data_IF_140270159436
#
_entry.id   IF_140270159436
#
_cell.length_a   1.000
_cell.length_b   1.000
_cell.length_c   1.000
_cell.angle_alpha   90.00
_cell.angle_beta   90.00
_cell.angle_gamma   90.00
#
_symmetry.space_group_name_H-M   'P 1'
#
loop_
_entity.id
_entity.type
_entity.pdbx_description
1 polymer ?
#
# COMPACT_ATOMS: atom_id res chain seq x y z
N UNK A 1 -5.82 61.62 -82.07
CA UNK A 1 -5.25 60.20 -81.87
C UNK A 1 -4.42 60.08 -80.55
N UNK A 2 -4.51 59.23 -80.01
CA UNK A 2 -4.46 59.37 -78.05
C UNK A 2 -5.26 60.32 -77.12
N UNK A 3 -6.12 59.53 -76.55
CA UNK A 3 -6.57 59.94 -75.10
C UNK A 3 -7.31 58.62 -74.30
N UNK A 4 -6.12 57.65 -73.83
CA UNK A 4 -5.53 57.86 -72.06
C UNK A 4 -6.86 57.23 -71.47
N UNK A 5 -6.76 55.37 -71.45
CA UNK A 5 -6.63 54.45 -70.27
C UNK A 5 -6.33 55.31 -69.14
N UNK A 6 -7.69 55.22 -68.00
CA UNK A 6 -7.84 55.82 -66.18
C UNK A 6 -8.88 55.30 -66.26
N UNK A 7 -8.82 53.89 -66.08
CA UNK A 7 -10.05 53.58 -65.12
C UNK A 7 -9.99 51.88 -64.52
N UNK A 8 -8.81 51.57 -64.27
CA UNK A 8 -8.53 50.00 -63.77
C UNK A 8 -7.69 50.01 -62.86
N UNK A 9 -6.96 51.30 -62.50
CA UNK A 9 -5.70 51.07 -61.52
C UNK A 9 -5.82 51.72 -59.90
N UNK A 10 -7.09 51.53 -59.83
CA UNK A 10 -7.58 51.93 -58.30
C UNK A 10 -8.48 51.44 -57.74
N UNK A 11 -8.62 49.76 -58.15
CA UNK A 11 -9.81 49.09 -57.40
C UNK A 11 -8.91 47.73 -57.19
N UNK A 12 -7.78 47.41 -57.61
CA UNK A 12 -6.78 46.59 -56.54
C UNK A 12 -5.86 46.87 -55.96
N UNK A 13 -5.52 48.23 -55.17
CA UNK A 13 -5.50 48.67 -54.17
C UNK A 13 -6.46 48.94 -52.60
N UNK A 14 -7.96 48.49 -53.20
CA UNK A 14 -8.41 48.33 -51.44
C UNK A 14 -8.98 47.13 -51.56
N UNK A 15 -8.70 46.32 -52.13
CA UNK A 15 -8.62 44.29 -51.49
C UNK A 15 -7.09 44.17 -51.18
N UNK A 16 -6.01 44.99 -51.11
CA UNK A 16 -4.80 44.65 -50.48
C UNK A 16 -4.77 44.88 -49.44
N UNK A 17 -5.98 45.91 -48.79
CA UNK A 17 -5.60 46.54 -47.20
C UNK A 17 -6.47 45.90 -46.35
N UNK A 18 -7.37 44.68 -46.69
CA UNK A 18 -8.46 44.17 -45.49
C UNK A 18 -8.01 42.60 -45.50
N UNK A 19 -6.72 42.27 -45.98
CA UNK A 19 -6.29 40.87 -45.83
C UNK A 19 -5.70 40.55 -44.72
N UNK A 20 -4.75 41.76 -43.81
CA UNK A 20 -4.43 41.56 -43.14
C UNK A 20 -4.46 41.87 -41.26
N UNK A 21 -6.13 41.75 -41.09
CA UNK A 21 -6.62 41.30 -39.88
C UNK A 21 -7.14 40.23 -39.11
N UNK A 22 -6.09 39.04 -39.30
CA UNK A 22 -6.84 37.94 -39.14
C UNK A 22 -5.97 37.59 -37.89
N UNK A 23 -6.33 38.21 -36.86
CA UNK A 23 -5.65 37.80 -35.30
C UNK A 23 -5.26 36.10 -35.53
N UNK A 24 -4.30 35.73 -35.58
CA UNK A 24 -3.97 34.44 -35.45
C UNK A 24 -4.44 34.26 -33.82
N UNK A 25 -4.91 33.83 -33.59
CA UNK A 25 -5.40 32.50 -32.74
C UNK A 25 -4.68 31.76 -32.81
N UNK A 26 -3.17 32.35 -32.22
CA UNK A 26 -2.45 30.80 -32.02
C UNK A 26 -3.37 30.46 -31.07
N UNK A 27 -4.39 29.10 -31.57
CA UNK A 27 -4.15 27.82 -30.45
C UNK A 27 -2.71 27.45 -30.49
N UNK A 28 -1.95 28.37 -29.19
CA UNK A 28 -1.57 27.09 -28.10
C UNK A 28 -2.29 25.93 -28.23
N UNK A 29 -1.73 25.08 -28.87
CA UNK A 29 -2.40 23.70 -27.97
C UNK A 29 -1.53 23.99 -26.80
N UNK A 30 -2.31 24.05 -25.76
CA UNK A 30 -2.05 23.52 -24.45
C UNK A 30 -2.22 21.84 -24.86
N UNK A 31 -0.84 21.43 -24.96
CA UNK A 31 -1.10 19.76 -24.88
C UNK A 31 -1.03 19.97 -23.48
N UNK A 32 -2.09 19.48 -22.87
CA UNK A 32 -2.07 19.20 -21.26
C UNK A 32 -1.31 17.89 -21.37
N UNK A 33 0.29 18.67 -20.91
CA UNK A 33 1.24 17.94 -20.34
C UNK A 33 -0.03 16.90 -19.19
N UNK A 34 0.02 15.48 -20.12
CA UNK A 34 -0.88 14.77 -19.47
C UNK A 34 0.74 13.97 -18.45
N UNK A 35 0.25 14.60 -17.00
CA UNK A 35 1.57 14.61 -16.10
C UNK A 35 2.08 13.17 -16.03
N UNK A 36 3.10 12.60 -16.19
CA UNK A 36 3.28 11.46 -16.45
C UNK A 36 3.14 10.43 -14.77
N UNK A 37 2.41 9.42 -14.71
CA UNK A 37 2.48 8.21 -13.67
C UNK A 37 3.75 8.43 -13.29
N UNK A 38 4.38 8.58 -11.99
CA UNK A 38 5.97 8.56 -11.50
C UNK A 38 6.05 7.86 -10.37
N UNK A 39 5.08 7.69 -9.59
CA UNK A 39 5.25 6.76 -8.08
C UNK A 39 3.94 7.12 -7.49
N UNK A 40 3.73 5.72 -6.28
CA UNK A 40 2.83 5.78 -5.70
C UNK A 40 2.85 5.92 -4.15
N UNK A 41 1.97 6.40 -3.12
CA UNK A 41 2.26 6.64 -2.03
C UNK A 41 0.81 5.59 -1.21
N UNK A 42 0.75 5.70 -0.27
CA UNK A 42 -0.05 5.22 0.94
C UNK A 42 -0.04 5.87 2.43
N UNK A 43 -1.64 6.14 2.28
CA UNK A 43 -1.76 6.73 3.95
C UNK A 43 -3.06 5.45 4.59
N UNK A 44 -2.35 5.07 5.47
CA UNK A 44 -3.11 4.03 6.15
C UNK A 44 -3.32 4.67 7.68
N UNK A 45 -4.77 4.81 7.64
CA UNK A 45 -5.26 5.22 8.97
C UNK A 45 -5.98 4.40 9.88
N UNK A 46 -5.44 3.75 11.55
CA UNK A 46 -6.61 3.36 12.25
C UNK A 46 -6.98 4.02 12.96
N UNK A 47 -8.00 4.94 13.05
CA UNK A 47 -8.54 5.52 13.72
C UNK A 47 -9.42 5.52 15.12
N UNK A 48 -9.32 3.76 15.46
CA UNK A 48 -10.22 3.51 16.17
C UNK A 48 -9.28 3.24 17.77
N UNK A 49 -9.46 3.63 18.86
CA UNK A 49 -8.85 3.04 20.27
C UNK A 49 -9.64 2.21 20.73
N UNK A 50 -8.96 1.12 21.65
CA UNK A 50 -9.47 0.51 23.00
C UNK A 50 -9.74 -1.17 22.26
N UNK A 51 -9.07 -1.86 23.18
CA UNK A 51 -8.51 -3.23 23.12
C UNK A 51 -10.48 -4.30 22.02
N UNK A 52 -11.63 -3.47 22.31
CA UNK A 52 -12.74 -4.15 21.80
C UNK A 52 -12.42 -3.84 20.09
N UNK A 53 -11.58 -2.95 19.61
CA UNK A 53 -11.25 -2.47 18.25
C UNK A 53 -10.19 -3.34 17.65
N UNK A 54 -9.52 -4.08 18.07
CA UNK A 54 -8.56 -4.39 17.99
C UNK A 54 -7.98 -5.01 16.17
N UNK A 55 -9.45 -5.39 15.24
CA UNK A 55 -9.78 -5.50 14.01
C UNK A 55 -9.36 -3.78 12.86
N UNK A 56 -9.67 -3.14 13.86
CA UNK A 56 -9.16 -2.32 13.02
C UNK A 56 -7.48 -1.62 13.03
N UNK A 57 -6.67 -1.85 13.42
CA UNK A 57 -5.47 -2.17 13.54
C UNK A 57 -4.77 -2.99 13.26
N UNK A 58 -5.35 -4.02 12.85
CA UNK A 58 -5.59 -5.16 12.18
C UNK A 58 -5.41 -5.53 10.59
N UNK A 59 -6.66 -4.76 10.47
CA UNK A 59 -7.25 -4.66 9.16
C UNK A 59 -5.96 -3.45 8.33
N UNK A 60 -5.51 -2.14 8.79
CA UNK A 60 -4.57 -0.91 8.62
C UNK A 60 -3.24 -2.12 8.30
N UNK A 61 -2.49 -2.84 9.36
CA UNK A 61 -1.14 -3.35 9.39
C UNK A 61 -1.15 -4.83 8.21
N UNK A 62 -2.73 -5.41 7.78
CA UNK A 62 -2.59 -6.21 6.84
C UNK A 62 -2.70 -5.61 5.37
N UNK A 63 -3.14 -4.10 5.40
CA UNK A 63 -3.16 -3.16 4.12
C UNK A 63 -1.09 -3.14 3.69
N UNK A 64 -1.10 -2.48 5.26
CA UNK A 64 0.28 -2.07 4.89
C UNK A 64 1.39 -3.06 4.70
N UNK A 65 0.84 -4.78 5.07
CA UNK A 65 2.02 -5.44 4.46
C UNK A 65 1.66 -5.60 3.63
N UNK A 66 0.38 -5.36 2.72
CA UNK A 66 -0.07 -6.16 1.31
C UNK A 66 1.00 -4.91 0.34
N UNK A 67 1.04 -3.84 0.34
CA UNK A 67 1.28 -2.28 -0.22
C UNK A 67 3.03 -2.91 -0.53
N UNK A 68 3.72 -2.86 1.01
CA UNK A 68 5.13 -3.60 1.15
C UNK A 68 5.34 -4.42 -0.03
N UNK A 69 4.69 -5.82 0.44
CA UNK A 69 4.42 -7.09 -0.65
C UNK A 69 4.80 -6.50 -1.85
N UNK A 70 3.95 -6.10 -2.66
CA UNK A 70 3.51 -5.15 -3.89
C UNK A 70 4.39 -3.93 -4.43
N UNK A 71 5.74 -3.93 -3.87
CA UNK A 71 6.73 -3.27 -3.62
C UNK A 71 6.87 -1.50 -3.08
N UNK A 72 5.56 -0.95 -2.73
CA UNK A 72 6.00 0.45 -2.02
C UNK A 72 6.85 0.54 -0.51
N UNK A 73 7.83 1.24 -0.36
CA UNK A 73 8.60 1.29 0.14
C UNK A 73 7.97 1.97 1.52
N UNK A 74 8.70 1.91 2.41
CA UNK A 74 8.18 2.59 3.84
C UNK A 74 8.39 3.95 3.99
N UNK A 75 9.14 4.43 3.27
CA UNK A 75 9.30 6.17 2.82
C UNK A 75 8.54 6.97 2.33
N UNK A 76 7.58 5.59 1.74
CA UNK A 76 6.02 6.06 1.02
C UNK A 76 4.59 5.50 1.69
N UNK A 77 4.56 5.35 2.58
CA UNK A 77 3.80 4.64 3.29
C UNK A 77 3.51 5.60 4.80
N UNK A 78 2.42 6.18 4.61
CA UNK A 78 2.38 6.83 6.18
C UNK A 78 1.25 5.82 6.82
N UNK A 79 2.02 5.43 8.06
CA UNK A 79 1.14 4.67 8.81
C UNK A 79 0.80 5.37 10.30
N UNK A 80 -0.52 5.80 10.67
CA UNK A 80 -1.38 6.00 11.56
C UNK A 80 -2.01 5.19 12.63
N UNK A 81 -1.42 4.78 13.56
CA UNK A 81 -2.63 3.84 14.74
C UNK A 81 -2.78 4.34 15.87
N UNK A 82 -4.25 4.66 15.95
CA UNK A 82 -4.73 5.20 17.16
C UNK A 82 -4.13 4.36 18.44
N UNK A 83 -3.88 4.01 18.43
CA UNK A 83 -3.80 2.81 19.54
C UNK A 83 -2.95 1.76 19.40
N UNK A 84 -1.85 1.13 20.78
CA UNK A 84 -1.00 0.22 20.41
C UNK A 84 -1.47 -1.43 20.46
N UNK A 85 -2.26 -2.33 19.90
CA UNK A 85 -2.15 -3.73 20.59
C UNK A 85 -1.82 -4.67 20.51
N UNK A 86 -0.35 -4.82 20.20
CA UNK A 86 0.56 -4.98 20.24
C UNK A 86 1.43 -5.32 21.79
N UNK A 87 1.35 -4.23 22.43
CA UNK A 87 1.48 -3.36 23.61
C UNK A 87 0.61 -3.78 24.99
N UNK A 88 -0.67 -3.86 24.17
CA UNK A 88 -1.89 -3.93 25.21
C UNK A 88 -1.63 -4.99 26.20
N UNK A 89 -2.02 -4.67 27.88
CA UNK A 89 -2.25 -5.80 28.53
C UNK A 89 -2.90 -6.95 28.75
N UNK A 90 -4.08 -6.58 27.73
CA UNK A 90 -4.93 -7.75 27.51
C UNK A 90 -4.39 -8.86 26.28
N UNK A 91 -3.52 -8.26 25.50
CA UNK A 91 -3.01 -9.01 24.47
C UNK A 91 -2.06 -10.44 24.83
N UNK A 92 -2.70 -11.45 24.57
CA UNK A 92 -2.16 -13.39 25.27
C UNK A 92 -0.55 -13.23 24.17
N UNK A 93 -0.46 -12.69 23.49
CA UNK A 93 0.55 -12.54 22.23
C UNK A 93 1.77 -11.35 22.26
N UNK A 94 2.20 -10.94 23.30
CA UNK A 94 2.99 -9.73 23.20
C UNK A 94 3.57 -9.48 22.09
N UNK A 95 3.91 -8.27 21.56
CA UNK A 95 4.58 -7.99 20.63
C UNK A 95 3.79 -8.13 19.29
N UNK A 96 2.77 -9.06 18.91
CA UNK A 96 1.94 -9.64 17.80
C UNK A 96 0.64 -9.10 17.75
N UNK A 97 0.48 -8.76 16.74
CA UNK A 97 -0.60 -8.82 16.05
C UNK A 97 -1.15 -9.88 14.80
N UNK A 98 -2.40 -10.01 14.49
CA UNK A 98 -2.93 -11.40 13.74
C UNK A 98 -4.64 -10.71 13.49
N UNK A 99 -4.52 -11.22 12.46
CA UNK A 99 -6.01 -10.94 11.41
C UNK A 99 -6.53 -12.10 11.11
N UNK A 100 -6.01 -13.49 11.77
CA UNK A 100 -6.96 -14.70 11.36
C UNK A 100 -6.55 -15.29 12.74
N UNK A 101 -7.53 -16.18 13.42
CA UNK A 101 -7.32 -17.31 14.37
C UNK A 101 -6.20 -18.50 14.57
N UNK A 102 -5.51 -18.60 13.14
CA UNK A 102 -4.24 -19.23 13.06
C UNK A 102 -3.53 -19.07 13.64
N UNK A 103 -3.17 -17.46 14.17
CA UNK A 103 -2.30 -17.37 14.33
C UNK A 103 -0.62 -17.18 13.54
N UNK A 104 -0.59 -17.75 12.13
CA UNK A 104 0.66 -17.94 11.42
C UNK A 104 1.07 -16.89 11.04
N UNK A 105 0.26 -15.31 11.41
CA UNK A 105 0.96 -14.22 10.14
C UNK A 105 1.27 -13.21 11.79
N UNK A 106 2.40 -13.05 11.75
CA UNK A 106 2.36 -11.87 13.28
C UNK A 106 2.70 -10.56 12.00
N UNK A 107 1.44 -9.88 11.98
CA UNK A 107 1.32 -8.52 11.88
C UNK A 107 2.20 -7.24 11.70
N UNK A 108 2.35 -7.06 13.03
CA UNK A 108 3.37 -6.12 14.34
C UNK A 108 4.78 -6.46 13.34
N UNK A 109 5.07 -7.54 13.82
CA UNK A 109 6.36 -7.88 13.84
C UNK A 109 7.95 -6.86 13.44
N UNK A 110 9.01 -6.67 13.23
CA UNK A 110 10.16 -6.02 13.10
C UNK A 110 10.29 -4.57 12.05
N UNK A 111 8.86 -5.55 11.28
CA UNK A 111 9.18 -4.38 9.76
C UNK A 111 8.18 -3.48 9.50
N UNK A 112 7.40 -2.97 11.00
CA UNK A 112 6.08 -1.76 10.71
C UNK A 112 6.83 -0.64 11.08
N UNK A 113 7.22 0.34 10.85
CA UNK A 113 7.33 1.59 10.52
C UNK A 113 5.81 2.66 11.01
N UNK A 114 5.71 3.37 12.11
CA UNK A 114 4.94 3.57 12.48
C UNK A 114 4.81 5.20 12.40
N UNK A 115 4.20 5.96 12.02
CA UNK A 115 4.51 7.34 11.18
C UNK A 115 3.77 8.15 12.94
N UNK A 116 2.36 7.94 12.71
CA UNK A 116 1.48 8.58 13.91
C UNK A 116 1.09 7.63 14.77
N UNK A 117 1.49 7.49 16.26
CA UNK A 117 1.27 6.43 17.06
C UNK A 117 0.51 7.43 18.37
N UNK A 118 -0.68 6.33 18.71
CA UNK A 118 -1.49 6.93 19.92
C UNK A 118 -2.05 8.27 19.70
N UNK A 119 -1.80 9.38 20.82
CA UNK A 119 -2.76 10.51 20.96
C UNK A 119 -2.17 11.66 19.81
N UNK A 120 -1.62 11.17 18.75
CA UNK A 120 -0.78 11.65 17.69
C UNK A 120 -1.56 11.09 16.31
N UNK A 121 -2.37 10.23 16.25
CA UNK A 121 -3.95 10.10 15.41
C UNK A 121 -4.57 11.26 15.79
N UNK A 122 -4.54 12.01 15.24
CA UNK A 122 -5.86 13.08 15.02
C UNK A 122 -6.16 13.33 14.07
N UNK A 123 -7.56 14.47 14.00
CA UNK A 123 -8.17 14.52 12.37
C UNK A 123 -7.48 15.73 11.90
N UNK A 124 -7.03 17.12 13.22
CA UNK A 124 -5.77 17.81 12.56
C UNK A 124 -4.47 17.26 11.95
N UNK A 125 -4.29 16.36 12.57
CA UNK A 125 -2.56 15.86 12.07
C UNK A 125 -2.51 14.92 10.46
N UNK A 126 -3.60 14.14 10.36
CA UNK A 126 -4.66 13.58 9.27
C UNK A 126 -4.62 14.59 8.40
N UNK A 127 -5.28 15.79 8.04
CA UNK A 127 -5.58 16.54 7.46
C UNK A 127 -4.28 17.34 7.07
N UNK A 128 -3.40 17.89 8.08
CA UNK A 128 -1.99 18.18 7.84
C UNK A 128 -1.09 17.50 6.81
N UNK A 129 -0.98 15.94 7.14
CA UNK A 129 -0.62 15.02 6.35
C UNK A 129 -1.34 15.34 4.63
N UNK A 130 -3.03 15.34 4.78
CA UNK A 130 -2.88 15.12 3.18
C UNK A 130 -2.59 16.64 2.91
N UNK A 131 -2.67 17.78 3.29
CA UNK A 131 -3.23 19.39 2.97
C UNK A 131 -1.32 19.87 2.71
N UNK A 132 -0.45 18.90 3.30
CA UNK A 132 1.27 19.64 3.08
C UNK A 132 1.20 20.42 3.99
N UNK A 133 0.04 20.40 4.93
CA UNK A 133 0.78 22.14 5.91
C UNK A 133 1.06 21.45 7.31
N UNK A 134 2.60 21.26 7.47
CA UNK A 134 3.17 21.11 8.65
C UNK A 134 4.19 21.66 8.90
N UNK A 135 4.02 21.99 10.18
CA UNK A 135 5.01 22.72 11.08
C UNK A 135 6.63 22.57 10.64
N UNK A 136 7.56 23.72 10.61
CA UNK A 136 9.06 23.26 10.14
C UNK A 136 9.40 22.08 10.55
N UNK A 137 9.43 21.84 11.66
CA UNK A 137 10.02 20.48 12.72
C UNK A 137 9.38 19.58 12.82
N UNK A 138 8.29 19.39 11.97
CA UNK A 138 7.56 18.03 11.77
C UNK A 138 8.74 17.71 10.71
N UNK A 139 9.20 16.29 10.70
CA UNK A 139 10.33 14.89 10.25
C UNK A 139 10.08 14.53 8.96
N UNK A 140 10.97 14.56 7.98
CA UNK A 140 10.47 13.97 6.86
C UNK A 140 9.46 13.16 6.52
N UNK A 141 9.55 12.04 7.48
CA UNK A 141 9.34 10.93 7.38
C UNK A 141 7.86 10.64 7.44
N UNK A 142 7.13 11.78 8.68
CA UNK A 142 5.95 12.15 8.52
C UNK A 142 5.10 13.31 7.88
N UNK A 143 5.68 12.96 6.72
CA UNK A 143 5.16 14.13 5.64
C UNK A 143 4.62 13.28 4.35
N UNK A 144 3.83 13.60 3.88
CA UNK A 144 3.08 13.21 2.69
C UNK A 144 4.03 14.01 1.44
N UNK A 145 4.96 13.25 0.62
CA UNK A 145 5.79 14.46 -0.64
C UNK A 145 5.01 13.97 -1.46
N UNK A 146 4.14 13.44 -2.10
CA UNK A 146 3.65 13.36 -3.43
C UNK A 146 3.65 14.86 -3.89
N UNK A 147 3.47 14.51 -5.22
CA UNK A 147 3.39 15.50 -6.99
C UNK A 147 2.21 15.27 -7.33
N UNK A 148 2.37 16.20 -8.74
CA UNK A 148 1.22 15.96 -10.04
C UNK A 148 1.33 14.86 -10.40
N UNK A 149 2.41 13.67 -10.72
CA UNK A 149 1.93 12.29 -10.78
C UNK A 149 2.30 11.53 -10.15
N UNK A 150 2.08 11.84 -8.68
CA UNK A 150 1.92 10.54 -7.60
C UNK A 150 0.55 10.06 -7.83
N UNK A 151 0.13 8.76 -7.63
CA UNK A 151 -1.04 8.12 -7.06
C UNK A 151 -1.01 7.85 -5.85
N UNK A 152 -2.21 8.12 -5.56
CA UNK A 152 -2.15 8.12 -3.61
C UNK A 152 -3.31 7.00 -3.46
N UNK A 153 -2.86 5.82 -2.71
CA UNK A 153 -3.76 4.97 -1.86
C UNK A 153 -4.21 5.36 -0.72
N UNK A 154 -5.31 5.92 -0.27
CA UNK A 154 -5.97 6.53 1.03
C UNK A 154 -6.27 5.26 1.49
N UNK A 155 -6.22 4.78 2.81
CA UNK A 155 -6.96 3.39 3.37
C UNK A 155 -7.34 3.83 4.61
N UNK A 156 -8.25 4.04 5.30
CA UNK A 156 -8.94 4.07 6.03
C UNK A 156 -9.88 3.33 7.15
N UNK A 157 -9.66 2.86 8.05
CA UNK A 157 -10.53 1.79 8.69
C UNK A 157 -10.89 2.45 10.16
N UNK A 158 -12.34 2.26 10.60
CA UNK A 158 -12.96 2.55 12.30
C UNK A 158 -14.20 2.73 12.20
N UNK A 159 -14.52 3.18 13.61
CA UNK A 159 -16.24 3.54 13.65
C UNK A 159 -16.69 4.76 12.94
N UNK A 160 -17.97 5.02 12.08
CA UNK A 160 -18.20 6.20 11.39
C UNK A 160 -19.55 6.04 11.17
N UNK A 161 -20.23 6.69 10.66
CA UNK A 161 -21.74 6.83 10.39
C UNK A 161 -22.00 7.82 9.41
N UNK A 162 -23.05 8.29 8.94
CA UNK A 162 -23.97 9.32 7.99
C UNK A 162 -23.04 10.49 8.05
N UNK A 163 -21.76 10.63 7.11
CA UNK A 163 -20.88 11.58 6.96
C UNK A 163 -19.92 12.18 7.54
N UNK A 164 -19.31 11.02 8.34
CA UNK A 164 -18.42 11.23 9.56
C UNK A 164 -17.85 9.88 9.80
N UNK A 165 -16.36 9.56 10.13
CA UNK A 165 -15.49 9.06 10.33
C UNK A 165 -14.85 9.36 12.20
N UNK A 166 -14.92 8.70 12.89
CA UNK A 166 -14.67 8.80 14.86
C UNK A 166 -13.03 8.60 14.83
N UNK A 167 -12.37 9.76 15.10
CA UNK A 167 -10.96 9.67 15.46
C UNK A 167 -11.17 9.35 17.03
N UNK A 168 -10.16 8.66 17.79
CA UNK A 168 -9.89 8.35 18.91
C UNK A 168 -10.74 8.11 19.65
N UNK A 169 -12.52 7.96 19.50
CA UNK A 169 -13.48 7.98 19.97
C UNK A 169 -14.19 9.54 20.53
N UNK A 170 -13.81 10.20 20.61
CA UNK A 170 -13.51 11.28 20.46
C UNK A 170 -14.04 12.85 19.64
N UNK A 171 -13.10 12.36 18.41
CA UNK A 171 -13.13 13.60 17.48
C UNK A 171 -14.19 12.96 16.21
N UNK A 172 -14.47 13.78 15.55
CA UNK A 172 -15.17 13.43 14.39
C UNK A 172 -14.72 13.94 13.04
N UNK A 173 -14.13 13.41 12.18
CA UNK A 173 -14.15 13.40 10.66
C UNK A 173 -14.66 13.69 9.70
N UNK A 174 -15.34 14.77 9.20
CA UNK A 174 -16.72 15.08 8.79
C UNK A 174 -16.61 15.15 7.06
N UNK A 175 -17.28 14.47 6.12
CA UNK A 175 -17.05 14.50 4.88
C UNK A 175 -16.84 15.47 3.92
N UNK A 176 -17.23 17.03 5.14
CA UNK A 176 -16.81 18.20 4.56
C UNK A 176 -15.34 18.68 3.93
N UNK A 177 -15.00 17.86 5.39
CA UNK A 177 -13.35 18.40 6.25
C UNK A 177 -12.46 17.40 5.09
N UNK A 178 -12.83 16.53 4.81
CA UNK A 178 -12.21 15.35 3.98
C UNK A 178 -12.33 15.98 2.47
N UNK A 179 -13.30 16.44 2.03
CA UNK A 179 -13.62 16.85 0.36
C UNK A 179 -13.10 18.22 0.34
N UNK A 180 -12.65 18.95 1.36
CA UNK A 180 -12.11 20.53 1.32
C UNK A 180 -10.37 20.09 1.77
N UNK A 181 -9.74 18.87 2.12
CA UNK A 181 -8.59 18.74 1.79
C UNK A 181 -8.38 17.87 0.70
N UNK A 182 -8.98 17.22 -0.32
CA UNK A 182 -8.74 16.33 -0.85
C UNK A 182 -8.88 17.92 -2.24
N UNK A 183 -9.64 18.70 -2.29
CA UNK A 183 -9.69 20.03 -2.97
C UNK A 183 -8.11 20.85 -2.84
N UNK A 184 -7.95 21.02 -1.74
CA UNK A 184 -6.73 22.00 -1.41
C UNK A 184 -5.33 21.08 -2.20
N UNK A 185 -5.71 19.67 -1.84
CA UNK A 185 -4.61 18.25 -2.61
C UNK A 185 -4.21 18.71 -4.12
N UNK A 186 -5.50 18.75 -4.65
CA UNK A 186 -5.93 18.83 -6.22
C UNK A 186 -5.16 20.17 -6.55
N UNK A 187 -5.85 21.33 -5.51
CA UNK A 187 -5.47 22.77 -6.10
C UNK A 187 -3.44 23.09 -6.23
N UNK A 188 -3.41 22.43 -4.94
CA UNK A 188 -1.62 21.87 -5.10
C UNK A 188 -0.52 21.20 -5.70
N UNK A 189 -1.62 20.31 -6.77
CA UNK A 189 -1.09 19.79 -7.51
C UNK A 189 -0.47 18.13 -6.74
N UNK A 190 -0.85 18.34 -5.82
CA UNK A 190 -0.17 16.77 -5.09
C UNK A 190 -0.65 15.31 -4.88
N UNK A 191 -1.52 15.12 -6.40
CA UNK A 191 -1.58 13.72 -6.83
C UNK A 191 -2.03 14.12 -8.19
N UNK A 192 -1.82 12.87 -8.98
CA UNK A 192 -2.67 12.65 -10.31
C UNK A 192 -4.02 12.19 -9.78
N UNK A 193 -3.78 10.72 -9.35
CA UNK A 193 -5.29 10.24 -9.09
C UNK A 193 -4.78 9.30 -7.55
N UNK A 194 -6.02 9.80 -7.37
CA UNK A 194 -6.44 9.22 -5.57
C UNK A 194 -7.42 8.42 -5.27
N UNK A 195 -6.93 7.00 -5.17
CA UNK A 195 -8.31 6.27 -4.08
C UNK A 195 -8.36 5.87 -2.81
N UNK A 196 -9.01 6.16 -2.54
CA UNK A 196 -9.66 6.38 -0.85
C UNK A 196 -10.87 5.41 -0.79
N UNK A 197 -10.39 4.05 0.04
CA UNK A 197 -10.91 3.62 0.30
C UNK A 197 -11.40 3.03 1.71
N UNK A 198 -12.59 3.22 2.75
CA UNK A 198 -12.73 3.03 3.76
C UNK A 198 -13.70 2.48 4.27
N UNK A 199 -13.40 1.65 5.17
CA UNK A 199 -14.13 0.42 5.81
C UNK A 199 -14.69 1.24 7.35
N UNK A 200 -16.19 1.04 7.34
CA UNK A 200 -16.48 1.44 8.47
C UNK A 200 -18.10 1.47 8.33
N UNK A 201 -19.18 2.09 9.27
CA UNK A 201 -20.50 2.14 8.93
C UNK A 201 -20.70 3.17 8.46
N UNK A 202 -21.64 2.78 7.30
CA UNK A 202 -22.29 4.10 6.48
C UNK A 202 -21.23 4.90 5.67
N UNK A 203 -19.72 3.98 4.96
CA UNK A 203 -18.76 4.40 4.12
C UNK A 203 -19.25 5.23 3.45
N UNK A 204 -19.79 5.06 2.39
CA UNK A 204 -20.13 5.52 1.00
C UNK A 204 -20.65 7.14 1.19
N UNK A 205 -21.39 7.70 2.35
CA UNK A 205 -21.82 8.81 2.80
C UNK A 205 -20.47 9.82 3.43
N UNK A 206 -19.30 9.24 3.64
CA UNK A 206 -17.66 10.01 3.90
C UNK A 206 -17.20 10.46 2.72
N UNK A 207 -17.42 9.69 1.47
CA UNK A 207 -17.12 10.77 0.23
C UNK A 207 -18.11 11.55 -0.33
N UNK A 208 -19.55 11.46 -0.26
CA UNK A 208 -20.69 12.42 -0.92
C UNK A 208 -19.69 13.58 -1.20
N UNK A 209 -19.27 14.63 -1.01
CA UNK A 209 -18.70 16.00 -0.55
C UNK A 209 -17.82 15.93 -1.73
N UNK A 210 -17.16 15.21 -2.11
CA UNK A 210 -15.73 15.00 -2.86
C UNK A 210 -16.22 15.69 -4.37
N UNK A 211 -15.59 16.45 -5.33
CA UNK A 211 -15.48 17.53 -6.00
C UNK A 211 -14.27 17.21 -6.90
N UNK A 212 -13.34 16.59 -6.56
CA UNK A 212 -11.52 16.64 -7.22
C UNK A 212 -11.63 15.84 -8.25
N UNK A 213 -11.19 16.14 -9.28
CA UNK A 213 -10.80 14.85 -10.68
C UNK A 213 -10.02 14.37 -10.45
N UNK A 214 -10.13 13.03 -10.64
CA UNK A 214 -8.59 12.10 -10.24
C UNK A 214 -9.00 11.49 -9.32
N UNK A 215 -10.10 11.33 -8.62
CA UNK A 215 -10.57 10.80 -7.36
C UNK A 215 -10.89 9.85 -7.68
N UNK A 216 -10.90 8.31 -7.04
CA UNK A 216 -12.03 7.37 -6.90
C UNK A 216 -12.43 6.95 -5.62
N UNK A 217 -13.62 6.40 -5.24
CA UNK A 217 -13.77 6.44 -3.82
C UNK A 217 -14.23 5.06 -3.91
N UNK A 218 -14.04 4.25 -2.27
CA UNK A 218 -14.66 2.81 -2.47
C UNK A 218 -15.13 2.74 -0.71
N UNK A 219 -16.38 2.42 -0.89
CA UNK A 219 -16.86 1.99 1.22
C UNK A 219 -17.70 0.94 1.31
N UNK A 220 -16.76 0.77 2.57
CA UNK A 220 -17.52 -0.85 3.00
C UNK A 220 -19.04 -1.16 3.13
N UNK A 221 -19.66 -0.21 2.88
CA UNK A 221 -21.32 0.04 3.18
C UNK A 221 -22.15 1.15 2.92
N UNK A 222 -22.84 0.90 2.23
CA UNK A 222 -24.20 2.07 1.51
C UNK A 222 -24.35 3.15 3.20
N UNK A 223 -25.26 4.35 3.13
CA UNK A 223 -26.38 5.10 3.81
C UNK A 223 -27.00 3.90 4.55
N UNK A 224 -27.45 4.12 5.38
CA UNK A 224 -27.94 3.03 6.43
C UNK A 224 -28.11 1.67 6.48
N UNK A 225 -26.19 1.48 6.18
CA UNK A 225 -25.85 0.11 6.47
C UNK A 225 -24.83 0.04 7.41
N UNK A 226 -25.07 -0.68 8.00
CA UNK A 226 -23.53 -1.11 9.05
C UNK A 226 -22.17 -1.81 7.88
N UNK A 227 -21.27 -1.53 8.74
CA UNK A 227 -20.01 -2.88 8.18
C UNK A 227 -19.90 -3.63 9.25
N UNK A 228 -19.61 -4.73 8.73
CA UNK A 228 -19.16 -5.79 10.15
C UNK A 228 -17.72 -6.55 10.06
N UNK A 229 -17.61 -6.97 11.16
CA UNK A 229 -16.61 -7.81 11.54
C UNK A 229 -16.62 -8.93 11.26
N UNK A 230 -15.25 -9.55 11.09
CA UNK A 230 -15.18 -11.23 10.74
C UNK A 230 -14.33 -11.70 11.56
N UNK A 231 -14.59 -12.84 11.80
CA UNK A 231 -12.93 -13.72 12.56
C UNK A 231 -13.08 -13.58 13.81
N UNK A 232 -14.25 -14.36 15.01
CA UNK A 232 -13.65 -14.16 16.32
C UNK A 232 -12.81 -14.86 16.93
N UNK A 233 -11.67 -14.40 17.49
CA UNK A 233 -10.52 -14.86 18.05
C UNK A 233 -10.83 -15.01 19.41
N UNK A 234 -10.80 -16.55 19.69
CA UNK A 234 -11.00 -16.92 21.44
C UNK A 234 -9.81 -16.37 22.33
N UNK A 235 -8.59 -16.84 21.56
CA UNK A 235 -7.28 -16.17 22.71
C UNK A 235 -7.01 -14.77 22.51
N UNK A 236 -7.50 -13.89 21.59
CA UNK A 236 -7.73 -12.23 21.71
C UNK A 236 -8.44 -11.78 22.23
N UNK A 237 -9.68 -12.76 22.27
CA UNK A 237 -11.06 -12.58 22.92
C UNK A 237 -12.20 -11.16 22.31
N UNK A 238 -11.80 -10.70 20.98
CA UNK A 238 -12.52 -9.88 20.00
C UNK A 238 -12.30 -10.60 18.65
N UNK A 239 -13.00 -9.87 17.61
CA UNK A 239 -12.73 -10.06 16.63
C UNK A 239 -11.48 -9.16 15.72
N UNK A 240 -10.57 -10.04 14.72
CA UNK A 240 -9.78 -9.48 14.14
C UNK A 240 -9.43 -9.02 12.93
N UNK A 241 -10.41 -9.06 12.18
CA UNK A 241 -10.42 -8.31 11.10
C UNK A 241 -11.75 -8.29 11.06
N UNK A 242 -12.01 -7.01 9.59
CA UNK A 242 -13.81 -6.64 9.19
C UNK A 242 -13.55 -7.06 7.76
N UNK A 243 -14.97 -7.75 7.18
CA UNK A 243 -15.18 -8.11 6.56
C UNK A 243 -14.57 -7.45 5.04
N UNK A 244 -15.12 -6.36 4.91
CA UNK A 244 -14.35 -5.80 3.81
C UNK A 244 -13.19 -5.50 3.65
N UNK A 245 -12.45 -5.13 3.85
CA UNK A 245 -10.71 -5.84 4.61
C UNK A 245 -10.44 -7.18 4.42
N UNK A 246 -10.99 -8.28 5.13
CA UNK A 246 -10.73 -9.70 4.73
C UNK A 246 -10.83 -9.89 2.75
N UNK A 247 -11.82 -9.72 2.65
CA UNK A 247 -12.37 -10.22 1.32
C UNK A 247 -11.03 -8.83 0.40
N UNK A 248 -10.77 -7.80 0.64
CA UNK A 248 -10.08 -7.25 -0.06
C UNK A 248 -8.18 -7.97 -0.24
N UNK A 249 -7.81 -8.40 1.17
CA UNK A 249 -6.68 -8.97 1.53
C UNK A 249 -7.28 -10.63 0.75
N UNK A 250 -7.95 -11.05 0.84
CA UNK A 250 -8.26 -12.42 0.08
C UNK A 250 -7.90 -12.49 -1.64
N UNK A 251 -8.15 -11.36 -2.11
CA UNK A 251 -7.78 -10.71 -3.04
C UNK A 251 -6.67 -10.11 -3.32
N UNK A 252 -5.64 -9.71 -2.73
CA UNK A 252 -4.38 -10.00 -3.32
C UNK A 252 -3.26 -10.34 -2.29
N UNK A 253 -3.93 -11.60 -1.82
CA UNK A 253 -3.42 -12.99 -1.33
C UNK A 253 -2.55 -13.51 -2.70
N UNK A 254 -3.92 -13.43 -3.85
CA UNK A 254 -3.58 -14.09 -5.04
C UNK A 254 -2.66 -13.57 -5.97
N UNK A 255 -2.53 -12.30 -5.69
CA UNK A 255 -1.52 -11.40 -6.32
C UNK A 255 -0.23 -11.10 -6.24
N UNK A 256 0.62 -10.61 -7.27
CA UNK A 256 1.78 -10.82 -6.98
C UNK A 256 2.15 -9.32 -7.66
N UNK A 257 3.53 -8.65 -7.84
CA UNK A 257 3.98 -7.62 -8.25
C UNK A 257 3.36 -7.32 -9.78
N UNK A 258 3.57 -8.08 -10.98
CA UNK A 258 4.09 -8.48 -12.24
C UNK A 258 2.41 -8.73 -12.60
N UNK A 259 1.19 -9.06 -11.72
CA UNK A 259 -0.38 -9.61 -12.17
C UNK A 259 -1.01 -7.61 -12.29
N UNK A 260 -1.28 -8.22 -13.98
CA UNK A 260 -2.10 -7.09 -14.47
C UNK A 260 -3.72 -7.16 -14.19
N UNK A 261 -4.43 -7.42 -12.59
CA UNK A 261 -5.46 -7.31 -12.12
C UNK A 261 -6.19 -5.84 -11.90
N UNK A 262 -7.16 -5.69 -12.60
CA UNK A 262 -7.79 -4.47 -12.92
C UNK A 262 -8.95 -4.08 -11.46
N UNK A 263 -8.71 -2.68 -11.66
CA UNK A 263 -9.67 -2.19 -9.91
C UNK A 263 -11.12 -2.84 -10.53
N UNK A 264 -11.62 -2.85 -11.26
CA UNK A 264 -12.85 -3.43 -12.20
C UNK A 264 -12.82 -4.99 -11.64
N UNK A 265 -11.95 -5.81 -11.55
CA UNK A 265 -11.65 -6.71 -10.91
C UNK A 265 -11.78 -6.90 -9.34
N UNK A 266 -10.85 -5.94 -9.08
CA UNK A 266 -11.16 -5.77 -7.72
C UNK A 266 -12.79 -5.46 -6.72
N UNK A 267 -13.23 -4.43 -7.35
CA UNK A 267 -14.59 -4.55 -6.85
C UNK A 267 -15.19 -5.02 -7.09
N UNK A 268 -15.72 -6.24 -8.53
CA UNK A 268 -16.23 -6.76 -8.88
C UNK A 268 -16.50 -8.15 -8.12
N UNK A 269 -15.60 -8.08 -7.48
CA UNK A 269 -15.03 -9.23 -6.05
C UNK A 269 -15.76 -9.40 -4.83
N UNK A 270 -16.07 -8.36 -4.78
CA UNK A 270 -17.05 -7.98 -3.17
C UNK A 270 -18.20 -8.57 -3.63
N UNK A 271 -18.90 -9.32 -2.47
CA UNK A 271 -20.28 -10.09 -2.43
C UNK A 271 -20.79 -9.83 -1.42
N UNK A 272 -21.93 -8.87 -1.62
CA UNK A 272 -22.82 -8.20 -0.30
C UNK A 272 -23.45 -9.12 0.63
N UNK A 273 -23.85 -10.50 -0.05
CA UNK A 273 -23.41 -11.88 0.74
C UNK A 273 -22.46 -12.32 1.88
N UNK A 274 -21.48 -11.50 0.91
CA UNK A 274 -20.61 -12.32 2.49
C UNK A 274 -19.89 -11.20 3.05
N UNK A 275 -20.08 -9.86 2.24
CA UNK A 275 -20.00 -8.17 3.38
C UNK A 275 -20.64 -8.41 4.54
N UNK A 276 -21.89 -9.18 4.24
CA UNK A 276 -23.16 -8.41 5.14
C UNK A 276 -23.90 -7.06 4.59
N UNK A 277 -22.89 -6.22 4.01
CA UNK A 277 -23.30 -4.87 3.34
C UNK A 277 -23.31 -4.70 1.77
N UNK A 278 -23.32 -3.72 1.36
CA UNK A 278 -23.32 -3.46 -0.02
C UNK A 278 -22.01 -2.11 -0.14
N UNK A 279 -20.45 -3.04 -1.18
CA UNK A 279 -19.85 -2.45 -1.11
C UNK A 279 -20.18 -1.22 -2.27
N UNK A 280 -19.63 0.05 -2.39
CA UNK A 280 -20.18 1.19 -2.84
C UNK A 280 -18.82 2.00 -3.67
N UNK A 281 -18.54 1.95 -4.53
CA UNK A 281 -17.63 3.14 -5.44
C UNK A 281 -18.43 4.20 -6.19
N UNK A 282 -17.42 5.03 -6.37
CA UNK A 282 -17.81 6.13 -6.63
C UNK A 282 -16.82 7.08 -8.05
N UNK A 283 -17.13 6.57 -9.12
CA UNK A 283 -16.48 7.14 -10.12
C UNK A 283 -16.65 8.36 -10.92
N UNK A 284 -17.96 9.33 -10.39
CA UNK A 284 -18.16 9.92 -11.39
C UNK A 284 -16.49 11.20 -11.83
N UNK A 285 -16.01 11.15 -10.80
CA UNK A 285 -14.92 12.21 -10.57
C UNK A 285 -13.52 11.11 -11.15
N UNK A 286 -13.50 10.01 -11.42
CA UNK A 286 -12.52 9.63 -12.32
C UNK A 286 -12.58 9.50 -13.49
N UNK A 287 -11.82 9.64 -14.23
CA UNK A 287 -12.12 9.46 -16.02
C UNK A 287 -11.76 8.31 -16.81
N UNK A 288 -11.35 7.71 -16.00
CA UNK A 288 -10.34 6.20 -16.80
C UNK A 288 -11.12 4.84 -16.62
N UNK A 289 -11.38 4.29 -17.67
CA UNK A 289 -12.39 3.19 -17.21
C UNK A 289 -11.42 1.91 -16.27
N UNK A 290 -12.00 1.72 -15.30
CA UNK A 290 -11.67 0.80 -13.73
C UNK A 290 -11.14 -0.59 -15.04
N UNK A 291 -11.50 -1.13 -15.81
CA UNK A 291 -11.04 -2.49 -16.76
C UNK A 291 -9.88 -2.09 -17.10
N UNK A 292 -9.22 -1.09 -17.29
CA UNK A 292 -8.12 -0.72 -17.66
C UNK A 292 -6.86 -0.15 -17.02
N UNK A 293 -7.35 0.04 -15.62
CA UNK A 293 -6.48 0.45 -14.52
C UNK A 293 -5.91 -0.47 -13.54
N UNK A 294 -4.57 -1.02 -13.89
CA UNK A 294 -4.15 -1.71 -13.21
C UNK A 294 -4.54 -1.99 -11.17
N UNK A 295 -4.58 -2.55 -10.66
CA UNK A 295 -4.57 -2.26 -8.80
C UNK A 295 -3.30 -1.92 -8.79
N UNK A 296 -2.39 -2.13 -9.11
CA UNK A 296 -0.90 -1.83 -8.85
C UNK A 296 -0.18 -0.86 -8.75
N UNK A 297 -1.39 0.45 -9.57
CA UNK A 297 -1.44 2.06 -10.00
C UNK A 297 -1.52 2.32 -8.28
N UNK A 298 -1.97 1.72 -7.76
CA UNK A 298 -2.67 2.11 -6.19
C UNK A 298 -1.75 1.43 -5.09
N UNK A 299 -1.55 -0.03 -5.44
CA UNK A 299 -0.94 -0.65 -4.08
C UNK A 299 0.16 -1.08 -4.55
N UNK A 300 1.01 -1.40 -5.84
CA UNK A 300 2.09 -1.88 -5.86
C UNK A 300 3.22 -0.55 -6.37
N UNK A 301 4.38 -1.03 -6.42
CA UNK A 301 5.25 -0.05 -6.93
C UNK A 301 5.72 0.56 -8.41
N UNK A 302 6.45 1.60 -8.94
CA UNK A 302 6.41 1.72 -10.11
C UNK A 302 7.81 1.56 -10.10
N UNK A 303 8.48 0.60 -10.41
CA UNK A 303 9.39 0.00 -10.90
C UNK A 303 9.80 0.56 -12.06
N UNK A 304 10.86 2.12 -12.61
CA UNK A 304 11.31 2.09 -13.61
C UNK A 304 12.77 1.06 -13.50
N UNK A 305 12.39 0.37 -14.57
CA UNK A 305 13.89 -0.40 -14.84
C UNK A 305 14.51 0.39 -16.21
N UNK A 306 15.72 0.17 -15.02
CA UNK A 306 16.82 1.31 -16.31
C UNK A 306 17.60 0.13 -16.86
N UNK A 307 17.37 0.06 -18.35
CA UNK A 307 17.96 -1.05 -19.23
C UNK A 307 19.30 -0.61 -18.97
N UNK A 308 20.77 -1.85 -18.60
CA UNK A 308 21.76 -0.98 -18.47
C UNK A 308 22.49 -2.12 -19.61
N UNK A 309 23.05 -1.44 -20.88
CA UNK A 309 23.52 -1.93 -21.35
C UNK A 309 25.03 -3.15 -21.29
N UNK A 310 25.34 -2.60 -20.38
CA UNK A 310 26.74 -3.52 -19.78
C UNK A 310 26.36 -4.14 -17.87
N UNK A 311 26.59 -4.89 -17.68
CA UNK A 311 26.96 -5.87 -16.40
C UNK A 311 27.92 -4.57 -15.49
N UNK A 312 26.79 -4.37 -14.14
CA UNK A 312 27.62 -3.42 -12.85
C UNK A 312 29.02 -4.24 -13.29
N UNK A 313 30.29 -3.15 -13.04
CA UNK A 313 31.43 -3.52 -12.71
C UNK A 313 31.36 -3.34 -11.23
N UNK A 314 31.29 -4.23 -10.56
CA UNK A 314 31.81 -4.61 -8.96
C UNK A 314 33.37 -3.94 -9.14
N UNK A 315 32.90 -2.91 -8.25
CA UNK A 315 34.19 -2.36 -7.71
C UNK A 315 35.14 -3.42 -6.53
N UNK A 316 36.14 -4.15 -7.50
CA UNK A 316 36.81 -4.68 -6.41
C UNK A 316 37.59 -3.48 -5.91
N UNK A 317 37.82 -3.25 -5.01
CA UNK A 317 38.48 -2.70 -4.08
C UNK A 317 39.52 -3.93 -3.63
N UNK A 318 40.95 -3.22 -4.61
CA UNK A 318 41.92 -4.11 -4.59
C UNK A 318 42.99 -3.16 -3.06
N UNK A 319 42.29 -3.77 -1.97
CA UNK A 319 42.99 -2.98 -1.04
C UNK A 319 45.12 -3.12 -1.21
N UNK A 320 45.22 -2.35 -1.56
CA UNK A 320 47.27 -1.58 -1.91
C UNK A 320 46.97 -1.24 -0.70
N UNK A 321 48.21 -2.07 -0.08
CA UNK A 321 48.76 -1.72 0.93
C UNK A 321 49.62 -0.88 0.80
N UNK A 322 49.46 0.34 0.49
CA UNK A 322 50.69 1.45 0.29
C UNK A 322 51.09 2.00 1.61
N UNK A 323 52.14 1.99 2.36
CA UNK A 323 52.58 2.52 3.56
C UNK A 323 53.38 3.75 3.08
N UNK A 324 52.14 4.80 3.41
CA UNK A 324 52.59 6.22 3.29
C UNK A 324 53.25 6.69 4.94
N UNK A 325 54.24 6.60 5.23
CA UNK A 325 55.36 7.60 6.21
C UNK A 325 54.62 9.11 6.03
N UNK A 326 54.22 9.42 7.13
CA UNK A 326 54.33 11.37 7.27
C UNK A 326 54.92 11.47 8.63
N UNK A 327 56.48 11.79 8.09
CA UNK A 327 57.29 12.79 9.39
C UNK A 327 56.57 13.72 9.07
N UNK A 328 56.55 14.48 10.31
CA UNK A 328 56.62 16.24 10.13
C UNK A 328 56.71 16.19 11.69
N UNK A 329 58.14 16.49 12.21
CA UNK A 329 58.79 16.88 13.53
C UNK A 329 58.90 18.83 13.63
N UNK A 330 57.69 19.23 14.87
CA UNK A 330 58.59 20.26 15.55
C UNK A 330 57.59 20.51 16.74
N UNK A 331 58.41 20.07 17.92
CA UNK A 331 58.92 20.69 18.84
C UNK A 331 57.24 20.94 20.50
N UNK A 332 57.67 19.80 21.05
CA UNK A 332 57.75 19.88 22.68
C UNK A 332 57.49 21.17 23.10
N UNK A 333 56.70 21.35 24.57
CA UNK A 333 56.65 20.61 25.76
C UNK A 333 55.09 21.15 26.43
N UNK A 334 55.02 20.33 27.69
CA UNK A 334 54.46 20.50 28.71
C UNK A 334 53.09 19.04 29.32
N UNK A 335 54.26 18.94 30.10
CA UNK A 335 53.10 17.43 31.14
C UNK A 335 52.08 17.64 31.88
N UNK A 336 51.70 16.53 31.56
CA UNK A 336 50.85 15.45 32.80
C UNK A 336 49.12 15.84 33.44
N UNK A 337 48.98 14.89 32.84
CA UNK A 337 47.86 13.99 33.77
C UNK A 337 46.75 14.27 34.48
N UNK A 338 45.23 13.48 35.04
CA UNK A 338 45.49 12.27 34.78
C UNK A 338 43.92 11.65 34.74
N UNK A 339 43.52 10.66 34.23
CA UNK A 339 42.35 9.89 34.78
C UNK A 339 42.55 8.40 34.37
N UNK A 340 42.07 7.60 35.75
CA UNK A 340 42.51 6.32 35.65
C UNK A 340 41.20 5.45 35.21
N UNK A 341 41.36 4.02 34.90
CA UNK A 341 40.57 3.34 34.18
C UNK A 341 40.18 2.31 35.32
N UNK A 342 39.19 1.58 35.63
CA UNK A 342 38.78 0.76 36.10
C UNK A 342 38.14 -0.66 35.68
N UNK A 343 39.04 -1.25 35.43
CA UNK A 343 39.06 -2.98 34.90
C UNK A 343 37.88 -3.81 35.35
N UNK A 344 37.31 -4.74 34.33
CA UNK A 344 37.26 -5.99 35.23
C UNK A 344 37.32 -6.61 34.01
N UNK A 345 37.71 -8.02 33.49
CA UNK A 345 37.88 -8.61 31.89
C UNK A 345 36.98 -9.86 31.70
N UNK A 346 37.24 -9.87 30.11
CA UNK A 346 36.52 -10.44 29.16
C UNK A 346 37.57 -11.83 28.51
N UNK A 347 37.35 -13.17 29.26
CA UNK A 347 38.38 -14.13 28.77
C UNK A 347 38.24 -14.73 26.80
N UNK A 348 39.41 -14.92 26.59
CA UNK A 348 39.66 -15.36 25.35
C UNK A 348 39.70 -16.97 25.44
N UNK A 349 39.47 -17.92 24.48
CA UNK A 349 39.51 -19.24 24.03
C UNK A 349 39.56 -19.14 22.80
N UNK A 350 40.63 -18.94 21.81
CA UNK A 350 40.97 -19.53 20.90
C UNK A 350 41.74 -20.68 20.60
N UNK A 351 41.18 -21.65 19.78
CA UNK A 351 42.33 -22.74 19.14
C UNK A 351 41.16 -23.67 17.99
N UNK A 352 42.00 -23.87 17.02
CA UNK A 352 42.06 -24.52 15.86
C UNK A 352 41.65 -25.87 16.32
N UNK A 353 40.41 -26.83 15.67
CA UNK A 353 40.92 -28.00 15.63
C UNK A 353 40.68 -28.21 13.57
N UNK A 354 41.75 -28.48 12.93
CA UNK A 354 41.37 -29.41 11.73
C UNK A 354 41.22 -31.16 11.85
N UNK A 355 39.88 -31.95 11.52
CA UNK A 355 40.10 -33.33 10.44
C UNK A 355 38.83 -33.39 9.91
N UNK A 356 38.93 -33.66 8.63
CA UNK A 356 37.85 -34.46 8.05
C UNK A 356 36.63 -35.12 8.17
N UNK A 357 35.96 -34.88 7.15
CA UNK A 357 34.57 -36.04 7.01
C UNK A 357 33.89 -37.18 7.76
N UNK A 358 32.77 -37.10 7.72
CA UNK A 358 31.96 -38.13 7.48
C UNK A 358 30.28 -37.89 7.26
N UNK A 359 29.84 -38.21 6.15
CA UNK A 359 28.39 -37.49 5.14
C UNK A 359 28.11 -39.13 5.69
N UNK A 360 26.61 -38.95 6.75
CA UNK A 360 26.22 -40.10 6.82
C UNK A 360 24.77 -40.41 6.17
N UNK A 361 24.67 -41.60 6.09
CA UNK A 361 23.73 -42.40 5.33
C UNK A 361 21.82 -42.29 5.43
N UNK A 362 21.99 -41.28 6.65
CA UNK A 362 20.45 -41.37 7.59
C UNK A 362 19.92 -39.92 6.94
N UNK A 363 20.25 -38.99 6.16
CA UNK A 363 19.64 -37.73 5.88
C UNK A 363 19.04 -38.17 4.61
N UNK A 364 19.79 -39.02 3.96
CA UNK A 364 19.12 -39.20 2.38
C UNK A 364 17.85 -39.61 2.56
N UNK A 365 17.94 -40.69 3.18
CA UNK A 365 16.38 -42.09 3.53
C UNK A 365 15.21 -41.06 4.18
N UNK A 366 15.64 -40.19 4.92
CA UNK A 366 14.74 -39.20 5.90
C UNK A 366 14.06 -38.32 4.55
N UNK A 367 14.70 -37.92 3.84
CA UNK A 367 14.51 -36.94 2.90
C UNK A 367 13.65 -37.64 1.86
N UNK A 368 13.66 -38.92 1.21
CA UNK A 368 13.25 -39.56 0.53
C UNK A 368 11.65 -39.95 1.30
N UNK A 369 11.74 -40.39 2.58
CA UNK A 369 10.20 -40.54 3.21
C UNK A 369 9.66 -39.38 2.98
N UNK A 370 9.99 -37.92 3.64
CA UNK A 370 9.38 -37.01 3.39
C UNK A 370 8.30 -36.85 2.09
N UNK A 371 9.54 -37.02 1.23
CA UNK A 371 8.95 -37.34 -0.31
C UNK A 371 7.98 -37.98 -0.97
N UNK A 372 7.83 -38.95 -0.25
CA UNK A 372 6.46 -40.46 -0.36
C UNK A 372 5.44 -39.32 -0.20
N UNK A 373 5.19 -39.02 1.38
CA UNK A 373 4.30 -38.54 2.31
C UNK A 373 3.74 -37.58 1.55
N UNK A 374 4.23 -36.51 0.71
CA UNK A 374 3.71 -35.61 -0.02
C UNK A 374 2.63 -36.16 -1.51
N UNK A 375 3.56 -37.52 -1.98
CA UNK A 375 2.45 -38.18 -2.82
C UNK A 375 1.10 -38.57 -2.47
N UNK A 376 1.25 -39.13 -1.28
CA UNK A 376 -0.04 -39.41 -1.08
C UNK A 376 -1.34 -38.68 -0.38
N UNK A 377 -0.76 -37.57 -0.43
CA UNK A 377 -2.21 -36.58 -0.63
C UNK A 377 -3.32 -36.23 -1.78
N UNK A 378 -3.11 -37.09 -3.20
CA UNK A 378 -3.68 -37.12 -3.70
C UNK A 378 -4.52 -38.15 -3.84
N UNK A 379 -4.67 -38.65 -3.00
CA UNK A 379 -5.88 -39.81 -2.50
C UNK A 379 -7.29 -39.42 -2.13
N UNK A 380 -7.42 -38.28 -2.47
CA UNK A 380 -9.21 -37.91 -2.50
C UNK A 380 -9.92 -38.07 -3.80
N UNK A 381 -8.96 -38.42 -5.21
CA UNK A 381 -9.73 -38.76 -5.92
C UNK A 381 -10.42 -40.30 -6.29
N UNK A 382 -9.15 -41.36 -5.67
CA UNK A 382 -9.27 -42.48 -5.37
C UNK A 382 -10.64 -43.15 -4.37
N UNK A 383 -10.55 -42.33 -3.49
CA UNK A 383 -11.67 -42.66 -2.77
C UNK A 383 -13.29 -42.50 -3.33
N UNK A 384 -13.42 -41.51 -3.79
CA UNK A 384 -14.43 -40.80 -4.55
C UNK A 384 -15.02 -41.86 -5.77
N UNK A 385 -13.49 -42.55 -6.73
CA UNK A 385 -13.82 -43.43 -7.75
C UNK A 385 -14.22 -44.65 -6.74
N UNK A 386 -13.76 -45.34 -5.73
CA UNK A 386 -14.45 -46.36 -5.14
C UNK A 386 -15.88 -46.28 -4.83
N UNK A 387 -16.21 -45.06 -4.02
CA UNK A 387 -17.64 -45.03 -3.53
C UNK A 387 -18.90 -45.10 -4.74
N UNK A 388 -18.09 -44.89 -6.18
CA UNK A 388 -19.41 -44.86 -7.32
C UNK A 388 -19.16 -46.20 -7.80
N UNK A 389 -17.88 -46.70 -7.54
CA UNK A 389 -17.91 -48.22 -7.93
C UNK A 389 -18.90 -49.05 -6.53
N UNK A 390 -19.13 -48.95 -5.87
CA UNK A 390 -19.55 -49.41 -4.94
C UNK A 390 -21.24 -49.38 -4.65
N UNK A 391 -21.26 -48.22 -5.64
CA UNK A 391 -23.00 -47.65 -5.49
C UNK A 391 -23.59 -48.47 -6.70
N UNK A 392 -22.75 -48.47 -7.80
CA UNK A 392 -23.05 -49.24 -8.97
C UNK A 392 -22.97 -50.74 -8.83
N UNK A 393 -22.29 -50.85 -7.95
CA UNK A 393 -22.46 -52.60 -7.57
C UNK A 393 -23.80 -52.55 -6.89
N UNK A 394 -24.06 -51.89 -5.92
CA UNK A 394 -25.04 -52.26 -4.71
C UNK A 394 -26.36 -52.16 -5.69
N UNK A 395 -26.55 -51.21 -6.65
CA UNK A 395 -27.30 -50.98 -7.83
C UNK A 395 -28.20 -52.36 -8.85
N UNK A 396 -26.42 -52.99 -8.85
CA UNK A 396 -26.81 -54.24 -9.96
C UNK A 396 -27.28 -55.10 -9.20
N UNK A 397 -26.88 -55.62 -7.74
CA UNK A 397 -27.20 -56.37 -6.72
C UNK A 397 -28.40 -56.15 -6.51
N UNK A 398 -29.62 -54.73 -6.16
CA UNK A 398 -30.44 -54.57 -6.06
C UNK A 398 -31.54 -55.46 -7.58
N UNK A 399 -30.81 -55.38 -8.56
CA UNK A 399 -31.30 -55.33 -9.82
C UNK A 399 -31.90 -56.70 -10.06
N UNK A 400 -30.67 -57.66 -9.93
CA UNK A 400 -30.83 -59.24 -9.61
C UNK A 400 -31.36 -59.74 -9.11
N UNK A 401 -31.60 -59.10 -7.84
CA UNK A 401 -32.46 -59.22 -6.71
C UNK A 401 -33.61 -59.11 -6.57
N UNK A 402 -34.24 -58.59 -7.77
CA UNK A 402 -36.06 -58.42 -7.92
C UNK A 402 -36.60 -59.26 -8.94
#
# INVERSE_FOLDING_TARGET
>A
MDSSFKSTTLISIFLLFFCNAIPSIAFGSSSTATTMHTNNWAVLVCTSRFWFNYRHMANTLSLYRTVKRLGIPDERIILMLADDMACNARNKYPAQVFNNENHRLNLYGDNVEVDYRGYEVTVENFLRVLTGRHETAVPRSKRLLSDEGSHILLYMTGHGGDEFLKFQDSEELQSHDLADAVKQMKEKRRFKELLIMVDTCQASTLFSQLQSPGVLAIGSSMKGENSYSHHLDSDVGVSVVDRFTFYTLAFFERLNMYDNASLSSLFNSYNPNLLMSTAYYRTDLYGRLLEEVPVTNFFGSVMETIHTDSPYRAFSVKYSKSKAEISLDQSDDVEQRRLKSSDVPQELIDSNITDKHATCPVTRIWNAILGRIEMMKELDSLVNYGLILMFLIATVSSWFSS
#
